data_IF_690149546811
#
_entry.id   IF_690149546811
#
_cell.length_a   1.000
_cell.length_b   1.000
_cell.length_c   1.000
_cell.angle_alpha   90.00
_cell.angle_beta   90.00
_cell.angle_gamma   90.00
#
_symmetry.space_group_name_H-M   'P 1'
#
loop_
_entity.id
_entity.type
_entity.pdbx_description
1 polymer ?
#
# COMPACT_ATOMS: atom_id res chain seq x y z
N UNK A 1 -43.25 -17.64 9.13
CA UNK A 1 -42.50 -16.98 10.03
C UNK A 1 -40.84 -17.19 10.09
N UNK A 2 -40.03 -17.40 9.16
CA UNK A 2 -39.00 -17.77 9.00
C UNK A 2 -37.89 -17.53 8.27
N UNK A 3 -38.25 -16.16 7.36
CA UNK A 3 -37.40 -15.41 6.59
C UNK A 3 -36.51 -14.35 6.94
N UNK A 4 -37.09 -14.25 8.49
CA UNK A 4 -36.30 -12.90 9.09
C UNK A 4 -35.10 -13.41 10.21
N UNK A 5 -34.72 -14.76 10.42
CA UNK A 5 -33.72 -15.26 10.90
C UNK A 5 -32.95 -15.37 10.10
N UNK A 6 -32.88 -15.78 8.65
CA UNK A 6 -31.62 -15.90 7.59
C UNK A 6 -31.29 -14.63 7.32
N UNK A 7 -31.44 -13.74 7.85
CA UNK A 7 -31.24 -12.60 7.40
C UNK A 7 -29.90 -11.94 8.68
N UNK A 8 -30.01 -12.36 9.34
CA UNK A 8 -29.47 -12.05 11.20
C UNK A 8 -28.07 -12.92 11.03
N UNK A 9 -27.73 -13.78 9.97
CA UNK A 9 -26.73 -14.44 10.05
C UNK A 9 -26.07 -14.14 8.92
N UNK A 10 -26.47 -13.66 7.85
CA UNK A 10 -25.68 -13.00 6.96
C UNK A 10 -24.42 -11.93 6.76
N UNK A 11 -25.31 -11.12 8.04
CA UNK A 11 -24.14 -10.20 8.44
C UNK A 11 -23.06 -9.99 9.52
N UNK A 12 -22.92 -11.45 10.36
CA UNK A 12 -21.96 -11.91 10.98
C UNK A 12 -21.00 -13.00 10.25
N UNK A 13 -20.87 -12.55 8.69
CA UNK A 13 -20.03 -13.37 7.92
C UNK A 13 -19.06 -12.47 7.40
N UNK A 14 -19.14 -11.56 7.14
CA UNK A 14 -18.27 -10.52 6.57
C UNK A 14 -17.75 -9.38 7.73
N UNK A 15 -17.78 -9.84 8.80
CA UNK A 15 -17.75 -8.51 9.84
C UNK A 15 -16.37 -9.09 10.09
N UNK A 16 -15.06 -8.59 10.18
CA UNK A 16 -14.07 -9.09 11.03
C UNK A 16 -14.10 -9.46 12.36
N UNK A 17 -13.91 -10.31 12.99
CA UNK A 17 -14.32 -10.82 14.28
C UNK A 17 -13.27 -9.39 15.57
N UNK A 18 -14.72 -9.38 16.37
CA UNK A 18 -14.45 -8.46 17.31
C UNK A 18 -12.89 -8.05 17.73
N UNK A 19 -12.34 -9.45 17.88
CA UNK A 19 -11.23 -9.72 18.61
C UNK A 19 -10.06 -9.27 17.12
N UNK A 20 -10.00 -8.95 16.37
CA UNK A 20 -9.32 -8.29 15.22
C UNK A 20 -9.18 -7.07 15.24
N UNK A 21 -10.29 -6.49 15.48
CA UNK A 21 -10.48 -4.42 15.42
C UNK A 21 -9.30 -3.64 16.19
N UNK A 22 -9.22 -4.30 17.74
CA UNK A 22 -8.14 -3.41 18.62
C UNK A 22 -6.81 -3.76 18.00
N UNK A 23 -6.35 -4.80 17.89
CA UNK A 23 -4.77 -5.27 17.17
C UNK A 23 -4.64 -4.37 15.69
N UNK A 24 -5.28 -4.43 15.29
CA UNK A 24 -5.25 -3.58 14.12
C UNK A 24 -5.12 -2.39 14.02
N UNK A 25 -6.13 -1.36 15.12
CA UNK A 25 -5.78 -0.15 15.23
C UNK A 25 -5.13 -0.06 16.23
N UNK A 26 -4.19 -0.86 16.83
CA UNK A 26 -2.55 -0.88 17.53
C UNK A 26 -1.80 -0.54 16.42
N UNK A 27 -2.15 -1.72 15.61
CA UNK A 27 -0.46 -2.24 14.63
C UNK A 27 -0.73 -1.19 13.58
N UNK A 28 -1.21 -0.71 13.10
CA UNK A 28 -1.76 0.45 12.22
C UNK A 28 -1.14 1.84 12.66
N UNK A 29 -1.54 2.00 14.38
CA UNK A 29 -1.04 3.42 14.88
C UNK A 29 0.64 3.01 14.74
N UNK A 30 1.18 1.97 15.17
CA UNK A 30 2.42 1.93 15.69
C UNK A 30 3.31 1.67 13.76
N UNK A 31 2.65 1.40 12.76
CA UNK A 31 2.87 1.92 11.46
C UNK A 31 3.22 3.24 10.92
N UNK A 32 2.16 3.98 11.50
CA UNK A 32 2.18 5.90 11.58
C UNK A 32 3.13 6.62 12.28
N UNK A 33 3.39 5.95 13.71
CA UNK A 33 4.73 6.41 14.51
C UNK A 33 6.03 6.03 13.84
N UNK A 34 6.21 4.38 12.94
CA UNK A 34 7.48 4.93 12.63
C UNK A 34 7.54 5.18 11.39
N UNK A 35 6.46 5.36 10.51
CA UNK A 35 6.97 5.96 9.11
C UNK A 35 6.89 7.51 9.33
N UNK A 36 6.02 7.95 10.27
CA UNK A 36 6.92 9.34 10.95
C UNK A 36 8.22 9.82 10.95
N UNK A 37 8.96 8.75 11.68
CA UNK A 37 10.00 9.09 12.52
C UNK A 37 11.07 8.74 11.24
N UNK A 38 10.71 7.73 10.28
CA UNK A 38 10.91 7.95 9.03
C UNK A 38 11.56 9.10 8.16
N UNK A 39 10.10 10.06 8.47
CA UNK A 39 9.76 11.18 7.52
C UNK A 39 10.53 12.00 7.73
N UNK A 40 10.61 12.47 9.34
CA UNK A 40 11.50 13.12 10.25
C UNK A 40 12.96 13.16 9.60
N UNK A 41 13.28 11.78 9.91
CA UNK A 41 14.87 11.54 9.62
C UNK A 41 15.20 12.23 8.36
N UNK A 42 14.47 11.43 7.10
CA UNK A 42 14.43 12.19 6.03
C UNK A 42 14.53 13.36 5.65
N UNK A 43 13.63 14.00 6.21
CA UNK A 43 13.76 15.85 5.86
C UNK A 43 14.94 16.34 6.63
N UNK A 44 15.48 15.84 7.95
CA UNK A 44 16.50 16.48 8.85
C UNK A 44 17.65 16.21 8.44
N UNK A 45 17.49 14.87 7.31
CA UNK A 45 19.45 14.50 6.90
C UNK A 45 19.51 14.94 5.54
N UNK A 46 18.52 14.93 4.72
CA UNK A 46 18.76 15.82 3.51
C UNK A 46 18.24 17.25 3.44
N UNK A 47 19.68 17.88 2.75
CA UNK A 47 19.67 19.29 2.72
C UNK A 47 19.79 19.54 1.49
N UNK A 48 19.11 20.90 0.73
CA UNK A 48 19.40 21.23 -0.32
C UNK A 48 18.42 21.12 -1.65
N UNK A 49 17.81 21.48 -2.28
CA UNK A 49 17.21 20.95 -3.58
C UNK A 49 16.47 19.58 -3.76
N UNK A 50 15.19 19.58 -3.27
CA UNK A 50 14.31 18.20 -3.47
C UNK A 50 14.74 17.56 -4.80
N UNK A 51 14.45 18.01 -5.81
CA UNK A 51 14.44 17.63 -7.24
C UNK A 51 16.22 16.93 -7.41
N UNK A 52 17.13 17.47 -6.83
CA UNK A 52 18.26 16.90 -6.85
C UNK A 52 18.80 16.19 -5.71
N UNK A 53 17.88 15.50 -5.00
CA UNK A 53 18.45 14.26 -4.15
C UNK A 53 18.64 13.07 -4.75
N UNK A 54 19.04 11.75 -4.24
CA UNK A 54 19.47 10.38 -4.86
C UNK A 54 17.98 9.67 -5.23
N UNK A 55 18.19 9.47 -6.44
CA UNK A 55 16.21 8.74 -6.91
C UNK A 55 15.84 7.48 -5.49
N UNK A 56 16.94 7.05 -5.24
CA UNK A 56 16.43 6.42 -3.76
C UNK A 56 15.59 7.07 -2.28
N UNK A 57 15.94 8.32 -2.37
CA UNK A 57 16.17 9.15 -1.08
C UNK A 57 14.17 9.68 -1.36
N UNK A 58 14.21 9.90 -3.06
CA UNK A 58 13.34 10.60 -3.36
C UNK A 58 11.88 9.50 -3.35
N UNK A 59 12.36 8.47 -3.72
CA UNK A 59 11.60 7.10 -3.70
C UNK A 59 10.58 6.92 -2.04
N UNK A 60 11.85 6.92 -1.29
CA UNK A 60 11.28 6.68 -0.08
C UNK A 60 10.49 8.03 0.56
N UNK A 61 10.76 8.56 0.36
CA UNK A 61 9.61 9.93 0.59
C UNK A 61 8.61 9.65 0.09
N UNK A 62 8.23 9.08 -1.06
CA UNK A 62 7.12 8.73 -1.70
C UNK A 62 6.55 7.68 -1.04
N UNK A 63 7.09 6.99 -0.86
CA UNK A 63 6.87 5.91 -0.06
C UNK A 63 6.36 5.55 1.34
N UNK A 64 6.89 6.65 1.76
CA UNK A 64 6.97 7.23 3.52
C UNK A 64 5.71 8.27 3.39
N UNK A 65 5.16 8.80 2.87
CA UNK A 65 3.76 9.61 2.79
C UNK A 65 2.76 8.99 2.01
N UNK A 66 2.51 8.12 1.39
CA UNK A 66 1.80 7.41 1.36
C UNK A 66 1.61 6.43 2.54
N UNK A 67 2.74 5.88 3.11
CA UNK A 67 2.28 4.91 4.02
C UNK A 67 1.68 5.59 5.47
N UNK A 68 1.85 6.60 5.57
CA UNK A 68 1.11 7.60 6.73
C UNK A 68 -0.07 7.73 6.62
N UNK A 69 -0.61 7.87 5.19
CA UNK A 69 -1.74 8.32 4.44
C UNK A 69 -2.67 7.29 4.63
N UNK A 70 -1.92 6.47 4.31
CA UNK A 70 -2.91 4.84 3.90
C UNK A 70 -2.67 4.10 5.82
N UNK A 71 -2.11 4.55 6.06
CA UNK A 71 -2.23 3.79 8.05
C UNK A 71 -3.44 4.62 8.85
N UNK A 72 -2.47 6.00 8.21
CA UNK A 72 -4.30 7.18 8.79
C UNK A 72 -5.63 6.49 8.58
N UNK A 73 -5.64 6.63 6.99
CA UNK A 73 -6.84 6.11 6.74
C UNK A 73 -7.62 4.58 7.11
N UNK A 74 -6.39 3.81 7.46
CA UNK A 74 -6.85 2.51 7.48
C UNK A 74 -7.45 2.45 9.42
N UNK A 75 -6.54 3.54 10.72
CA UNK A 75 -6.71 3.52 12.18
C UNK A 75 -8.16 4.22 11.96
N UNK A 76 -8.38 5.40 11.04
CA UNK A 76 -9.95 5.85 11.25
C UNK A 76 -10.99 5.40 10.59
N UNK A 77 -10.96 3.92 9.75
CA UNK A 77 -11.75 3.02 9.44
C UNK A 77 -11.98 1.84 10.39
N UNK A 78 -11.07 1.84 10.94
CA UNK A 78 -10.94 0.28 12.10
C UNK A 78 -11.80 0.93 13.25
N UNK A 79 -10.94 2.37 13.67
CA UNK A 79 -11.76 3.03 15.14
C UNK A 79 -13.24 3.76 14.44
N UNK A 80 -13.68 3.82 13.58
CA UNK A 80 -15.25 3.55 13.24
C UNK A 80 -16.03 2.65 13.36
N UNK A 81 -15.62 1.46 12.71
CA UNK A 81 -15.75 0.24 12.95
C UNK A 81 -16.27 -0.26 14.12
N UNK A 82 -15.13 0.41 14.87
CA UNK A 82 -14.92 -0.25 16.30
C UNK A 82 -16.09 0.32 17.19
N UNK A 83 -16.05 1.89 16.92
CA UNK A 83 -17.30 2.70 18.02
C UNK A 83 -18.42 2.62 17.99
N UNK A 84 -18.80 2.05 16.36
CA UNK A 84 -20.02 2.09 15.84
C UNK A 84 -20.85 0.65 16.78
N UNK A 85 -19.80 -0.59 16.69
CA UNK A 85 -20.17 -1.93 17.41
C UNK A 85 -20.16 -1.44 18.59
N UNK A 86 -19.18 -0.84 19.45
CA UNK A 86 -19.42 -0.57 20.91
C UNK A 86 -20.15 0.43 21.39
N UNK A 87 -20.56 1.41 20.88
CA UNK A 87 -22.10 1.93 20.62
C UNK A 87 -23.63 1.12 20.46
N UNK A 88 -23.30 0.03 19.76
CA UNK A 88 -24.36 -0.25 19.04
C UNK A 88 -24.94 0.75 18.52
N UNK A 89 -24.31 1.32 17.91
CA UNK A 89 -25.33 2.69 16.81
C UNK A 89 -24.48 2.56 15.40
N UNK A 90 -25.26 2.94 14.56
CA UNK A 90 -25.00 3.22 13.19
C UNK A 90 -24.18 4.61 12.92
N UNK A 91 -22.98 4.96 12.52
CA UNK A 91 -22.46 6.10 12.28
C UNK A 91 -22.31 6.38 10.91
N UNK A 92 -22.13 7.09 10.73
CA UNK A 92 -21.68 8.01 9.16
C UNK A 92 -21.41 7.20 8.46
N UNK A 93 -22.23 6.89 7.22
CA UNK A 93 -21.40 5.73 6.37
C UNK A 93 -20.77 6.77 5.10
N UNK A 94 -20.94 7.98 5.10
CA UNK A 94 -20.12 8.51 4.44
C UNK A 94 -18.33 8.62 5.13
N UNK A 95 -18.28 8.58 5.85
CA UNK A 95 -17.06 8.13 6.58
C UNK A 95 -16.43 7.39 6.49
N UNK A 96 -16.87 6.26 6.39
CA UNK A 96 -16.39 4.75 5.81
C UNK A 96 -16.12 4.75 4.47
N UNK A 97 -17.23 5.44 3.59
CA UNK A 97 -16.90 5.82 2.02
C UNK A 97 -15.52 6.46 1.95
N UNK A 98 -15.44 7.38 2.15
CA UNK A 98 -14.54 8.04 2.33
C UNK A 98 -12.59 7.51 2.77
N UNK A 99 -13.13 6.62 4.05
CA UNK A 99 -11.42 6.08 4.57
C UNK A 99 -11.78 5.03 3.67
N UNK A 100 -12.46 4.21 3.17
CA UNK A 100 -12.23 3.20 2.42
C UNK A 100 -11.50 3.70 0.73
N UNK A 101 -12.03 4.59 0.70
CA UNK A 101 -11.25 5.98 -1.18
C UNK A 101 -10.44 5.73 -0.62
N UNK A 102 -9.35 6.52 0.29
CA UNK A 102 -8.10 6.82 0.52
C UNK A 102 -7.40 5.45 0.79
N UNK A 103 -7.75 4.36 1.33
CA UNK A 103 -7.19 3.06 1.67
C UNK A 103 -7.06 3.06 0.41
N UNK A 104 -7.93 2.63 -0.46
CA UNK A 104 -7.99 1.78 -1.91
C UNK A 104 -6.53 3.23 -2.19
N UNK A 105 -6.99 4.78 -2.41
CA UNK A 105 -6.01 5.43 -3.32
C UNK A 105 -4.52 5.19 -3.11
N UNK A 106 -4.29 5.22 -1.71
CA UNK A 106 -2.62 5.39 -1.25
C UNK A 106 -2.24 3.78 -1.33
N UNK A 107 -3.35 2.93 -1.56
CA UNK A 107 -2.56 1.17 -2.30
C UNK A 107 -2.29 1.07 -3.36
N UNK A 108 -3.12 1.30 -3.75
CA UNK A 108 -2.30 1.34 -5.66
C UNK A 108 -1.23 2.62 -5.98
N UNK A 109 -1.39 3.52 -5.37
CA UNK A 109 -0.01 4.61 -5.08
C UNK A 109 1.22 3.83 -5.28
N UNK A 110 1.31 2.99 -3.96
CA UNK A 110 2.26 1.93 -3.65
C UNK A 110 2.72 1.61 -3.85
N UNK A 111 1.46 0.56 -4.48
CA UNK A 111 1.71 -0.59 -5.84
C UNK A 111 2.40 -0.02 -7.19
N UNK A 112 1.98 1.35 -7.70
CA UNK A 112 2.53 2.00 -9.20
C UNK A 112 4.01 2.53 -8.56
N UNK A 113 4.66 3.36 -7.36
CA UNK A 113 5.66 3.80 -7.16
C UNK A 113 6.93 2.19 -6.76
N UNK A 114 6.37 0.91 -5.78
CA UNK A 114 7.29 -0.36 -6.13
C UNK A 114 6.88 -0.90 -7.42
N UNK A 115 6.60 -0.66 -8.23
CA UNK A 115 6.82 -1.62 -9.73
C UNK A 115 7.71 -0.43 -10.73
N UNK A 116 7.59 0.66 -10.31
CA UNK A 116 8.59 1.42 -10.76
C UNK A 116 9.76 1.64 -10.17
N UNK A 117 10.18 1.28 -9.12
CA UNK A 117 11.46 1.06 -8.12
C UNK A 117 11.59 -0.10 -8.92
N UNK A 118 11.14 -0.83 -8.97
CA UNK A 118 11.33 -2.45 -9.51
C UNK A 118 11.86 -2.30 -10.75
N UNK A 119 11.40 -1.61 -12.04
CA UNK A 119 11.34 -1.21 -13.31
C UNK A 119 12.98 -0.51 -13.28
N UNK A 120 13.63 0.73 -12.16
CA UNK A 120 14.49 1.28 -11.97
C UNK A 120 15.37 0.64 -11.68
N UNK A 121 15.16 -0.12 -10.68
CA UNK A 121 16.20 -1.54 -9.91
C UNK A 121 16.92 -2.25 -11.70
N UNK A 122 16.02 -2.78 -12.34
CA UNK A 122 16.08 -3.79 -13.01
C UNK A 122 16.94 -3.19 -14.45
N UNK A 123 16.39 -2.27 -14.74
CA UNK A 123 16.97 -1.13 -15.89
C UNK A 123 18.76 -0.77 -15.40
N UNK A 124 18.58 -0.17 -13.27
CA UNK A 124 19.83 -0.48 -13.02
C UNK A 124 21.34 -2.06 -13.34
N UNK A 125 20.46 -2.98 -12.70
CA UNK A 125 21.37 -4.27 -12.98
C UNK A 125 21.60 -5.05 -14.30
N UNK A 126 20.54 -4.51 -14.96
CA UNK A 126 20.72 -5.63 -16.15
C UNK A 126 20.80 -4.47 -17.18
N UNK A 127 20.49 -3.41 -17.46
CA UNK A 127 21.26 -2.40 -18.41
C UNK A 127 22.02 -1.07 -18.07
N UNK A 128 22.38 -1.18 -16.44
CA UNK A 128 23.32 -0.09 -16.19
C UNK A 128 23.06 1.29 -16.30
N UNK A 129 21.84 1.82 -16.46
CA UNK A 129 21.12 2.72 -17.40
C UNK A 129 20.53 3.17 -15.82
N UNK A 130 21.00 4.64 -15.22
CA UNK A 130 19.98 5.48 -14.97
C UNK A 130 19.11 6.57 -15.11
N UNK A 131 17.87 5.87 -14.90
CA UNK A 131 16.87 7.09 -15.67
C UNK A 131 17.29 8.43 -15.06
N UNK A 132 16.48 9.51 -15.75
CA UNK A 132 16.84 10.58 -15.33
C UNK A 132 15.50 11.79 -14.59
N UNK A 133 15.58 10.38 -13.60
CA UNK A 133 14.33 10.76 -12.10
C UNK A 133 14.83 12.47 -11.59
N UNK A 134 14.03 13.12 -11.20
CA UNK A 134 13.78 14.17 -10.96
C UNK A 134 13.14 15.45 -11.85
N UNK A 135 13.81 15.56 -13.02
CA UNK A 135 12.90 16.65 -13.71
C UNK A 135 11.67 15.38 -14.18
N UNK A 136 11.31 14.62 -14.57
CA UNK A 136 10.51 13.10 -14.62
C UNK A 136 9.61 13.17 -13.43
N UNK A 137 9.89 13.35 -12.39
CA UNK A 137 9.13 12.83 -11.12
C UNK A 137 7.42 13.53 -11.58
N UNK A 138 7.07 14.53 -11.79
CA UNK A 138 6.00 14.92 -12.28
C UNK A 138 5.30 13.74 -13.49
N UNK A 139 6.01 13.09 -14.17
CA UNK A 139 5.22 12.45 -14.98
C UNK A 139 5.80 10.95 -14.16
N UNK A 140 5.85 10.83 -12.99
CA UNK A 140 5.88 9.09 -12.59
C UNK A 140 4.65 9.55 -11.25
N UNK A 141 4.50 10.64 -10.55
CA UNK A 141 3.44 10.87 -9.38
C UNK A 141 2.05 11.30 -10.53
N UNK A 142 2.39 12.10 -11.43
CA UNK A 142 1.20 11.88 -12.44
C UNK A 142 0.41 10.35 -12.57
N UNK A 143 1.14 9.57 -13.26
CA UNK A 143 0.13 8.09 -13.24
C UNK A 143 0.22 7.29 -11.97
N UNK A 144 1.03 7.36 -11.30
CA UNK A 144 1.00 7.02 -9.63
C UNK A 144 -0.12 7.47 -8.43
N UNK A 145 -0.62 8.79 -8.87
CA UNK A 145 -1.98 9.16 -8.20
C UNK A 145 -2.66 9.44 -8.61
N UNK A 146 -2.90 10.28 -10.37
CA UNK A 146 -4.23 10.13 -11.18
C UNK A 146 -4.44 8.82 -11.70
N UNK A 147 -3.67 8.04 -11.95
CA UNK A 147 -4.65 6.50 -12.70
C UNK A 147 -5.35 6.25 -11.33
N UNK A 148 -5.02 5.78 -9.65
CA UNK A 148 -5.99 5.46 -8.76
C UNK A 148 -7.03 6.51 -8.82
N UNK A 149 -6.97 7.85 -8.84
CA UNK A 149 -7.73 8.87 -8.28
C UNK A 149 -8.67 8.84 -9.43
N UNK A 150 -8.69 8.96 -10.90
CA UNK A 150 -9.62 8.46 -12.05
C UNK A 150 -10.39 7.56 -11.72
N UNK A 151 -9.41 5.70 -11.95
CA UNK A 151 -10.28 4.77 -11.83
C UNK A 151 -11.39 4.69 -10.52
N UNK A 152 -10.76 5.33 -8.75
CA UNK A 152 -12.02 5.18 -7.92
C UNK A 152 -12.85 6.60 -8.22
N UNK A 153 -12.55 7.38 -8.58
CA UNK A 153 -13.69 8.31 -8.71
C UNK A 153 -14.97 7.91 -9.67
N UNK A 154 -14.54 7.24 -10.63
CA UNK A 154 -15.46 6.21 -12.17
C UNK A 154 -16.26 5.29 -10.64
N UNK A 155 -15.00 4.52 -10.33
CA UNK A 155 -15.85 3.11 -9.41
C UNK A 155 -17.02 3.92 -8.27
N UNK A 156 -16.27 4.91 -7.51
CA UNK A 156 -17.37 5.83 -7.04
C UNK A 156 -18.67 6.43 -7.45
N UNK A 157 -18.38 6.83 -8.60
CA UNK A 157 -19.65 7.40 -9.37
C UNK A 157 -20.36 6.47 -9.91
N UNK A 158 -19.80 5.10 -10.47
CA UNK A 158 -20.78 3.72 -10.69
C UNK A 158 -21.92 3.44 -9.34
N UNK A 159 -21.25 3.88 -8.12
CA UNK A 159 -21.76 2.94 -7.09
C UNK A 159 -21.44 1.55 -6.81
N UNK A 160 -20.28 0.99 -7.48
CA UNK A 160 -19.63 0.14 -7.47
C UNK A 160 -19.21 -0.79 -6.15
N UNK A 161 -18.74 0.23 -4.99
CA UNK A 161 -18.78 -0.16 -4.37
C UNK A 161 -19.65 -1.05 -3.36
N UNK A 162 -20.46 -1.43 -3.55
CA UNK A 162 -22.01 -2.34 -3.28
C UNK A 162 -21.72 -3.51 -3.76
N UNK A 163 -21.11 -3.43 -5.14
CA UNK A 163 -21.25 -5.44 -5.68
C UNK A 163 -19.59 -5.69 -6.52
N UNK A 164 -19.37 -6.52 -6.10
CA UNK A 164 -18.24 -7.42 -6.47
C UNK A 164 -17.35 -6.79 -7.19
N UNK A 165 -15.95 -7.96 -7.87
CA UNK A 165 -14.52 -7.66 -7.52
C UNK A 165 -13.89 -6.90 -8.99
N UNK A 166 -13.38 -6.65 -8.61
CA UNK A 166 -12.04 -5.88 -10.01
C UNK A 166 -11.08 -6.80 -10.28
N UNK A 167 -11.54 -7.07 -11.77
CA UNK A 167 -10.86 -8.26 -13.21
C UNK A 167 -9.44 -7.03 -13.82
N UNK A 168 -8.28 -7.84 -13.71
CA UNK A 168 -7.52 -7.80 -14.51
C UNK A 168 -7.35 -6.35 -15.48
N UNK A 169 -6.04 -5.89 -15.81
CA UNK A 169 -4.99 -4.95 -16.94
C UNK A 169 -3.67 -5.70 -16.92
N UNK A 170 -2.83 -6.68 -17.41
CA UNK A 170 -1.44 -6.73 -17.97
C UNK A 170 -1.25 -6.87 -19.15
N UNK A 171 -0.67 -6.31 -19.99
CA UNK A 171 0.51 -6.90 -21.11
C UNK A 171 1.52 -5.93 -21.23
N UNK A 172 2.64 -6.50 -21.59
CA UNK A 172 3.80 -6.33 -22.12
C UNK A 172 4.42 -5.21 -22.69
N UNK A 173 5.52 -4.95 -22.44
CA UNK A 173 6.30 -4.33 -23.70
C UNK A 173 7.98 -4.66 -23.62
N UNK A 174 8.54 -5.32 -24.36
CA UNK A 174 9.63 -5.77 -24.49
C UNK A 174 10.22 -4.53 -25.63
N UNK A 175 11.45 -4.36 -24.90
CA UNK A 175 12.57 -3.12 -25.71
C UNK A 175 14.29 -3.89 -25.33
N UNK A 176 15.03 -3.58 -25.85
CA UNK A 176 16.36 -4.24 -25.83
C UNK A 176 17.63 -3.31 -25.40
N UNK A 177 18.86 -3.22 -25.34
CA UNK A 177 20.10 -2.71 -24.78
C UNK A 177 20.57 -2.46 -23.80
N UNK A 178 22.03 -2.45 -24.33
CA UNK A 178 23.04 -1.96 -24.10
C UNK A 178 23.61 -2.11 -22.02
N UNK A 179 24.96 -1.83 -22.14
CA UNK A 179 25.49 -2.74 -21.32
C UNK A 179 26.88 -1.42 -21.03
N UNK A 180 27.22 -1.11 -19.46
CA UNK A 180 28.15 -0.66 -18.52
C UNK A 180 27.68 0.12 -17.36
N UNK A 181 28.32 0.21 -16.10
CA UNK A 181 28.69 -0.79 -15.79
C UNK A 181 28.31 -1.58 -13.93
N UNK A 182 29.09 -2.10 -13.37
CA UNK A 182 28.42 -2.90 -12.46
C UNK A 182 28.44 -2.88 -11.17
N UNK A 183 29.30 -2.28 -10.68
CA UNK A 183 29.43 -2.18 -8.92
C UNK A 183 29.00 -1.44 -8.27
N UNK A 184 28.50 0.01 -8.31
CA UNK A 184 27.77 0.65 -7.76
C UNK A 184 26.49 0.45 -8.19
N UNK A 185 25.88 0.15 -9.10
CA UNK A 185 24.49 -0.06 -9.89
C UNK A 185 24.40 -1.26 -8.84
N UNK A 186 24.86 -2.29 -8.59
CA UNK A 186 24.47 -3.39 -7.77
C UNK A 186 24.32 -3.40 -6.40
N UNK A 187 24.81 -2.13 -5.89
CA UNK A 187 24.58 -2.09 -4.39
C UNK A 187 23.44 -1.42 -4.06
N UNK A 188 23.27 -0.40 -5.76
CA UNK A 188 21.82 0.73 -5.66
C UNK A 188 20.74 -0.73 -5.73
N UNK A 189 20.80 -1.73 -6.45
CA UNK A 189 19.75 -2.08 -7.06
C UNK A 189 19.40 -2.93 -5.85
N UNK A 190 20.09 -3.63 -5.12
CA UNK A 190 19.84 -4.56 -3.85
C UNK A 190 19.31 -4.12 -2.95
N UNK A 191 19.50 -2.67 -2.81
CA UNK A 191 19.03 -1.90 -1.38
C UNK A 191 17.14 -1.64 -2.52
N UNK A 192 17.02 -1.63 -3.65
CA UNK A 192 15.92 -1.41 -4.25
C UNK A 192 14.86 -2.66 -4.28
N UNK A 193 15.28 -3.70 -4.79
CA UNK A 193 15.30 -4.94 -4.45
C UNK A 193 14.07 -5.44 -2.97
N UNK A 194 15.24 -4.92 -2.08
CA UNK A 194 14.73 -5.11 -0.61
C UNK A 194 13.14 -4.37 -0.60
N UNK A 195 13.38 -3.08 -1.13
CA UNK A 195 11.71 -2.59 -0.68
C UNK A 195 10.85 -3.16 -1.41
N UNK A 196 10.85 -3.68 -2.68
CA UNK A 196 9.76 -4.36 -3.85
C UNK A 196 9.56 -5.77 -2.68
N UNK A 197 10.67 -6.50 -2.86
CA UNK A 197 10.92 -7.50 -2.04
C UNK A 197 9.37 -7.34 -0.83
N UNK A 198 9.76 -6.64 0.33
CA UNK A 198 8.80 -6.25 1.04
C UNK A 198 7.61 -5.96 0.67
N UNK A 199 7.09 -5.71 -0.20
CA UNK A 199 5.97 -5.28 -0.82
C UNK A 199 4.79 -6.33 -1.37
N UNK A 200 5.98 -7.47 -2.26
CA UNK A 200 5.41 -8.20 -2.63
C UNK A 200 4.71 -9.19 -1.74
N UNK A 201 5.65 -9.21 -0.15
CA UNK A 201 5.39 -9.68 0.81
C UNK A 201 3.64 -9.13 1.37
N UNK A 202 3.75 -8.15 1.39
CA UNK A 202 2.84 -7.13 2.29
C UNK A 202 1.50 -7.37 1.30
N UNK A 203 1.47 -6.91 0.40
CA UNK A 203 0.37 -7.19 -0.64
C UNK A 203 -0.10 -8.72 -1.32
N UNK A 204 1.66 -9.87 -1.44
CA UNK A 204 1.07 -10.63 -2.00
C UNK A 204 -0.32 -11.53 -0.87
N UNK A 205 -0.23 -11.14 0.27
CA UNK A 205 -1.13 -12.27 1.41
C UNK A 205 -2.42 -11.52 0.79
N UNK A 206 -3.03 -9.97 0.54
CA UNK A 206 -3.90 -9.68 0.17
C UNK A 206 -4.39 -10.67 -0.99
N UNK A 207 -3.58 -10.74 -2.06
CA UNK A 207 -3.93 -11.36 -3.30
C UNK A 207 -4.08 -13.02 -3.32
N UNK A 208 -3.64 -13.81 -1.97
CA UNK A 208 -3.71 -14.62 -1.88
C UNK A 208 -5.32 -14.64 -0.94
N UNK A 209 -5.65 -14.08 -0.05
CA UNK A 209 -6.97 -13.61 0.46
C UNK A 209 -8.10 -13.61 -0.93
N UNK A 210 -8.01 -12.67 -1.19
CA UNK A 210 -8.95 -12.14 -2.62
C UNK A 210 -8.84 -13.53 -3.53
N UNK A 211 -8.15 -14.30 -3.76
CA UNK A 211 -8.25 -15.69 -4.93
C UNK A 211 -8.96 -16.86 -3.66
N UNK A 212 -8.85 -16.19 -2.37
CA UNK A 212 -9.30 -17.94 -1.90
C UNK A 212 -10.86 -17.26 -1.30
N UNK A 213 -11.32 -15.90 -1.66
CA UNK A 213 -13.16 -15.51 -1.28
C UNK A 213 -13.30 -15.52 -2.41
N UNK A 214 -12.33 -15.57 -3.67
CA UNK A 214 -13.29 -15.58 -5.18
C UNK A 214 -13.72 -17.45 -5.02
N UNK A 215 -13.27 -17.98 -4.56
CA UNK A 215 -13.62 -19.83 -4.31
C UNK A 215 -14.52 -20.14 -3.10
N UNK A 216 -13.88 -19.88 -1.88
CA UNK A 216 -14.66 -20.29 -1.05
C UNK A 216 -14.37 -19.42 0.06
N UNK A 217 -15.44 -19.08 1.05
CA UNK A 217 -15.42 -18.34 2.73
C UNK A 217 -13.28 -18.92 3.27
N UNK A 218 -12.20 -18.03 2.92
CA UNK A 218 -11.00 -18.13 3.95
C UNK A 218 -11.21 -18.50 5.35
N UNK A 219 -10.34 -19.11 5.60
CA UNK A 219 -10.17 -19.53 6.91
C UNK A 219 -9.82 -18.46 8.25
N UNK A 220 -10.38 -18.21 9.14
CA UNK A 220 -10.48 -17.37 10.22
C UNK A 220 -8.90 -16.59 10.20
N UNK A 221 -7.77 -17.80 10.20
CA UNK A 221 -6.51 -17.61 10.22
C UNK A 221 -5.34 -16.81 9.08
N UNK A 222 -6.34 -17.24 8.05
CA UNK A 222 -5.84 -16.53 6.39
C UNK A 222 -6.23 -15.03 6.54
N UNK A 223 -7.43 -14.82 7.21
CA UNK A 223 -7.66 -13.12 7.41
C UNK A 223 -6.71 -12.81 8.62
N UNK A 224 -6.84 -12.75 9.67
CA UNK A 224 -5.80 -12.69 10.20
C UNK A 224 -4.37 -12.57 10.25
N UNK A 225 -4.11 -13.51 9.42
CA UNK A 225 -2.73 -13.25 8.97
C UNK A 225 -2.26 -11.92 7.33
N UNK A 226 -3.64 -11.83 6.82
CA UNK A 226 -3.35 -10.98 6.04
C UNK A 226 -3.34 -9.40 6.62
N UNK A 227 -4.61 -9.25 7.33
CA UNK A 227 -4.59 -8.10 7.89
C UNK A 227 -3.29 -7.53 8.66
N UNK A 228 -2.76 -8.96 9.91
CA UNK A 228 -1.29 -8.67 10.39
C UNK A 228 -0.52 -8.44 9.84
N UNK A 229 -0.21 -8.73 8.45
CA UNK A 229 1.36 -8.60 7.00
C UNK A 229 0.61 -7.13 6.69
N UNK A 230 -0.53 -6.87 6.42
CA UNK A 230 -0.69 -5.72 5.30
C UNK A 230 -0.35 -4.79 6.36
N UNK A 231 -0.71 -4.39 7.86
CA UNK A 231 -0.79 -3.72 8.96
C UNK A 231 0.34 -3.64 9.06
N UNK A 232 1.47 -4.54 9.33
CA UNK A 232 2.99 -4.02 9.42
C UNK A 232 3.48 -3.35 8.32
N UNK A 233 3.36 -3.34 7.49
CA UNK A 233 3.99 -2.41 6.46
C UNK A 233 4.84 -1.04 7.02
N UNK A 234 4.74 -0.33 7.20
CA UNK A 234 5.26 0.68 7.71
C UNK A 234 6.30 0.72 8.48
N UNK A 235 6.15 -0.64 9.23
CA UNK A 235 7.06 -0.96 10.31
C UNK A 235 8.58 -1.54 9.48
N UNK A 236 7.88 -2.50 8.67
CA UNK A 236 9.25 -3.21 7.64
C UNK A 236 9.54 -2.50 6.45
N UNK A 237 9.42 -1.18 6.04
CA UNK A 237 9.61 0.13 5.18
C UNK A 237 10.07 0.89 6.33
N UNK A 238 10.15 0.77 7.30
CA UNK A 238 11.18 1.59 8.62
C UNK A 238 12.04 0.55 8.96
N UNK A 239 12.23 -0.82 8.54
CA UNK A 239 13.44 -1.62 8.91
C UNK A 239 14.15 -1.65 7.92
N UNK A 240 14.09 -1.47 6.25
CA UNK A 240 14.42 -1.76 5.20
C UNK A 240 15.04 -0.06 5.11
N UNK A 241 14.15 1.11 5.37
CA UNK A 241 15.12 2.46 5.67
C UNK A 241 16.37 2.96 6.19
N UNK A 242 15.99 2.07 7.65
CA UNK A 242 17.32 1.96 8.53
C UNK A 242 18.42 1.14 7.74
N UNK A 243 18.25 -0.11 7.17
CA UNK A 243 19.07 -0.70 6.48
C UNK A 243 19.98 -0.52 5.46
N UNK A 244 19.23 0.68 4.62
CA UNK A 244 19.35 1.27 3.61
C UNK A 244 20.09 2.39 3.58
N UNK A 245 20.13 3.23 4.62
CA UNK A 245 20.66 4.62 5.26
C UNK A 245 21.94 4.34 6.31
N UNK A 246 21.97 3.75 6.60
CA UNK A 246 22.93 2.90 7.83
C UNK A 246 24.39 2.92 6.85
N UNK A 247 24.68 2.43 5.93
CA UNK A 247 25.46 2.17 5.14
C UNK A 247 25.39 3.09 3.80
#
# INVERSE_FOLDING_TARGET
MQRTKLINDTDNVYSTPKEVGIPMIVITFCSIVISSIVLIVLLKTKKGNFFKWKVIDRFSLYTVICDILFYFSQTAYGTHDWLERFLNREISKLECTIYGFFIMEFQLSQVILNATTAIYAFNLVMRSRNMPLGKWDAYLLCPAFGIPLVLLTIAAFFNQFERNPVSRQTTAMNASFGQQSAVNARRLALKLSLYVLIHVIQFGAGVVEAVWIAIEEPPIGVRYATVFIGATGGMMNGVVYLTVYKN
#
